data_IF_556937561132
#
_entry.id   IF_556937561132
#
_cell.length_a   1.000
_cell.length_b   1.000
_cell.length_c   1.000
_cell.angle_alpha   90.00
_cell.angle_beta   90.00
_cell.angle_gamma   90.00
#
_symmetry.space_group_name_H-M   'P 1'
#
loop_
_entity.id
_entity.type
_entity.pdbx_description
1 polymer ?
#
# COMPACT_ATOMS: atom_id res chain seq x y z
N UNK A 1 15.28 37.46 -67.61
CA UNK A 1 16.21 36.76 -66.18
C UNK A 1 14.99 36.86 -64.75
N UNK A 2 13.40 37.04 -65.04
CA UNK A 2 13.11 37.60 -63.50
C UNK A 2 12.00 36.86 -63.14
N UNK A 3 12.00 35.75 -64.10
CA UNK A 3 10.74 34.27 -63.64
C UNK A 3 11.41 33.21 -62.74
N UNK A 4 12.73 32.87 -62.99
CA UNK A 4 13.60 31.82 -62.59
C UNK A 4 13.83 32.02 -60.82
N UNK A 5 14.24 33.41 -61.01
CA UNK A 5 14.24 33.97 -58.79
C UNK A 5 13.01 33.79 -58.16
N UNK A 6 11.92 33.99 -58.83
CA UNK A 6 10.62 33.89 -58.37
C UNK A 6 10.13 32.62 -57.35
N UNK A 7 10.06 31.52 -58.87
CA UNK A 7 10.11 30.12 -58.27
C UNK A 7 10.88 29.37 -57.28
N UNK A 8 12.33 30.01 -57.27
CA UNK A 8 13.33 29.46 -56.74
C UNK A 8 13.08 30.04 -54.68
N UNK A 9 12.55 31.27 -55.03
CA UNK A 9 12.12 31.77 -53.53
C UNK A 9 10.89 30.79 -53.33
N UNK A 10 9.80 30.87 -53.87
CA UNK A 10 8.78 29.70 -53.81
C UNK A 10 9.33 28.04 -53.35
N UNK A 11 9.44 27.58 -53.66
CA UNK A 11 10.32 26.49 -53.63
C UNK A 11 10.85 25.96 -52.46
N UNK A 12 12.08 27.41 -51.89
CA UNK A 12 12.42 27.19 -50.59
C UNK A 12 11.64 27.24 -49.65
N UNK A 13 10.94 28.51 -49.41
CA UNK A 13 9.67 28.64 -48.49
C UNK A 13 8.69 27.72 -48.39
N UNK A 14 8.35 26.45 -49.34
CA UNK A 14 7.71 25.19 -49.09
C UNK A 14 8.60 24.37 -48.46
N UNK A 15 9.89 24.10 -48.55
CA UNK A 15 10.64 23.37 -47.79
C UNK A 15 11.11 23.33 -46.46
N UNK A 16 11.11 24.96 -46.08
CA UNK A 16 11.30 24.98 -45.00
C UNK A 16 9.46 25.28 -43.57
N UNK A 17 8.92 25.40 -44.80
CA UNK A 17 7.67 24.80 -43.99
C UNK A 17 7.15 23.27 -43.62
N UNK A 18 7.89 22.56 -44.87
CA UNK A 18 8.04 20.86 -44.60
C UNK A 18 8.82 20.65 -42.80
N UNK A 19 9.82 21.25 -43.26
CA UNK A 19 10.50 21.00 -41.99
C UNK A 19 10.25 21.50 -40.90
N UNK A 20 9.78 22.93 -40.82
CA UNK A 20 9.12 23.28 -39.57
C UNK A 20 7.84 22.66 -39.09
N UNK A 21 6.97 21.76 -40.07
CA UNK A 21 5.74 20.59 -39.56
C UNK A 21 6.45 19.67 -39.46
N UNK A 22 7.02 18.98 -39.46
CA UNK A 22 7.96 17.90 -39.47
C UNK A 22 8.89 17.98 -38.15
N UNK A 23 9.51 19.36 -37.93
CA UNK A 23 10.34 19.54 -36.50
C UNK A 23 8.90 19.79 -35.64
N UNK A 24 8.01 20.39 -35.63
CA UNK A 24 6.64 20.58 -34.60
C UNK A 24 6.10 19.40 -34.23
N UNK A 25 6.29 18.20 -35.47
CA UNK A 25 5.89 16.60 -35.08
C UNK A 25 6.65 16.07 -34.20
N UNK A 26 7.60 15.74 -34.50
CA UNK A 26 9.13 15.28 -33.93
C UNK A 26 8.84 15.67 -32.18
N UNK A 27 8.59 17.60 -31.96
CA UNK A 27 8.64 17.83 -30.68
C UNK A 27 7.50 17.46 -30.35
N UNK A 28 6.14 17.65 -31.14
CA UNK A 28 5.13 16.77 -30.14
C UNK A 28 5.32 15.08 -29.67
N UNK A 29 6.02 14.45 -31.03
CA UNK A 29 6.31 12.98 -30.34
C UNK A 29 7.10 12.35 -29.06
N UNK A 30 7.85 14.22 -28.74
CA UNK A 30 9.01 13.45 -27.63
C UNK A 30 8.71 14.17 -26.50
N UNK A 31 7.20 15.25 -26.51
CA UNK A 31 6.27 15.75 -25.31
C UNK A 31 5.46 15.01 -24.86
N UNK A 32 5.02 13.55 -25.34
CA UNK A 32 4.14 12.72 -24.70
C UNK A 32 4.89 12.29 -22.96
N UNK A 33 4.22 12.51 -22.28
CA UNK A 33 4.96 12.60 -20.83
C UNK A 33 4.44 10.48 -21.11
N UNK A 34 5.93 10.57 -20.13
CA UNK A 34 5.69 8.77 -19.68
C UNK A 34 4.60 9.06 -18.55
N UNK A 35 3.72 8.38 -18.74
CA UNK A 35 2.61 7.68 -17.80
C UNK A 35 2.98 6.60 -16.91
N UNK A 36 3.82 6.79 -15.75
CA UNK A 36 4.24 6.59 -14.39
C UNK A 36 3.23 5.69 -13.84
N UNK A 37 2.87 4.28 -14.18
CA UNK A 37 1.95 3.69 -14.06
C UNK A 37 2.21 3.12 -12.25
N UNK A 38 1.13 3.18 -11.72
CA UNK A 38 1.13 3.47 -10.42
C UNK A 38 1.22 1.48 -9.45
N UNK A 39 1.64 0.78 -10.76
CA UNK A 39 1.43 -0.68 -10.59
C UNK A 39 2.42 -1.03 -11.18
N UNK A 40 3.25 -2.15 -9.85
CA UNK A 40 4.16 -2.55 -10.20
C UNK A 40 3.83 -3.95 -11.41
N UNK A 41 4.82 -4.53 -12.30
CA UNK A 41 4.10 -5.21 -13.47
C UNK A 41 5.16 -6.65 -12.67
N UNK A 42 4.22 -7.73 -12.93
CA UNK A 42 4.28 -9.33 -12.69
C UNK A 42 6.31 -9.48 -12.55
N UNK A 43 6.79 -8.23 -13.99
CA UNK A 43 7.97 -8.90 -14.32
C UNK A 43 9.05 -8.03 -13.72
N UNK A 44 8.28 -7.02 -12.89
CA UNK A 44 9.47 -6.25 -11.99
C UNK A 44 9.36 -6.73 -10.71
N UNK A 45 8.32 -7.52 -10.31
CA UNK A 45 7.95 -8.57 -9.09
C UNK A 45 9.37 -9.46 -8.79
N UNK A 46 9.11 -10.13 -10.39
CA UNK A 46 10.27 -11.07 -10.42
C UNK A 46 11.82 -10.92 -10.85
N UNK A 47 12.12 -9.42 -10.76
CA UNK A 47 13.70 -8.57 -10.84
C UNK A 47 14.13 -8.25 -9.50
N UNK A 48 13.00 -8.31 -8.42
CA UNK A 48 13.57 -7.94 -6.69
C UNK A 48 13.76 -9.54 -6.29
N UNK A 49 14.97 -9.67 -7.27
CA UNK A 49 15.59 -10.98 -6.39
C UNK A 49 16.77 -10.35 -5.54
N UNK A 50 16.40 -9.78 -4.01
CA UNK A 50 17.10 -9.76 -3.34
C UNK A 50 17.56 -11.14 -2.41
N UNK A 51 17.96 -11.42 -1.86
CA UNK A 51 18.54 -13.25 -1.14
C UNK A 51 17.96 -12.63 0.21
N UNK A 52 16.66 -13.35 0.60
CA UNK A 52 16.03 -13.36 1.89
C UNK A 52 16.96 -13.78 2.83
N UNK A 53 18.29 -12.59 3.49
CA UNK A 53 18.26 -13.23 4.69
C UNK A 53 17.94 -12.91 6.09
N UNK A 54 17.54 -14.22 6.28
CA UNK A 54 17.19 -14.24 7.93
C UNK A 54 18.11 -13.81 8.97
N UNK A 55 17.97 -12.89 9.15
CA UNK A 55 17.92 -12.40 10.52
C UNK A 55 18.12 -10.44 10.69
N UNK A 56 17.31 -10.21 11.35
CA UNK A 56 16.70 -8.61 11.34
C UNK A 56 16.05 -7.90 10.16
N UNK A 57 15.35 -7.72 9.83
CA UNK A 57 14.45 -7.12 8.79
C UNK A 57 15.24 -5.61 9.22
N UNK A 58 16.38 -4.95 7.78
CA UNK A 58 17.08 -3.89 7.81
C UNK A 58 16.51 -2.58 7.95
N UNK A 59 15.09 -2.63 7.85
CA UNK A 59 14.32 -1.42 7.62
C UNK A 59 13.43 -0.97 9.49
N UNK A 60 14.22 -0.30 10.17
CA UNK A 60 13.06 0.57 11.09
C UNK A 60 11.40 0.76 11.08
N UNK A 61 10.80 0.58 12.24
CA UNK A 61 9.51 0.08 11.90
C UNK A 61 8.79 1.65 11.66
N UNK A 62 9.30 2.80 12.34
CA UNK A 62 9.38 4.08 11.92
C UNK A 62 9.41 4.45 10.02
N UNK A 63 9.94 3.75 9.64
CA UNK A 63 10.81 3.93 8.61
C UNK A 63 9.51 2.79 7.59
N UNK A 64 8.43 2.53 8.31
CA UNK A 64 8.19 1.13 7.02
C UNK A 64 7.33 1.84 6.03
N UNK A 65 7.44 1.30 4.86
CA UNK A 65 6.18 1.93 4.00
C UNK A 65 6.00 0.04 3.52
N UNK A 66 4.66 0.54 2.65
CA UNK A 66 3.78 -0.68 2.09
C UNK A 66 4.72 -1.71 1.08
N UNK A 67 5.86 -1.22 0.57
CA UNK A 67 6.60 -1.69 -0.67
C UNK A 67 7.87 -2.50 0.14
N UNK A 68 8.06 -2.09 1.87
CA UNK A 68 8.89 -2.37 2.57
C UNK A 68 9.29 -3.34 3.62
N UNK A 69 7.82 -3.07 4.31
CA UNK A 69 7.44 -3.70 5.29
C UNK A 69 6.26 -4.97 5.11
N UNK A 70 5.98 -4.56 3.80
CA UNK A 70 4.51 -5.84 3.58
C UNK A 70 4.99 -6.93 2.36
N UNK A 71 5.08 -8.20 3.36
CA UNK A 71 5.48 -9.17 2.22
C UNK A 71 3.97 -9.47 1.37
N UNK A 72 4.42 -9.02 0.38
CA UNK A 72 3.60 -8.87 -0.64
C UNK A 72 3.35 -10.26 -1.56
N UNK A 73 4.58 -11.22 -1.65
CA UNK A 73 5.10 -12.60 -2.10
C UNK A 73 4.05 -13.81 -1.64
N UNK A 74 3.40 -13.39 -0.36
CA UNK A 74 2.37 -14.29 0.43
C UNK A 74 0.97 -14.08 -0.71
N UNK A 75 0.56 -13.16 -0.99
CA UNK A 75 -0.97 -12.65 -2.16
C UNK A 75 -0.52 -13.28 -2.71
N UNK A 76 0.83 -13.72 -3.46
CA UNK A 76 1.00 -14.10 -4.92
C UNK A 76 1.37 -15.21 -5.19
N UNK A 77 1.73 -15.91 -3.81
CA UNK A 77 1.67 -16.93 -3.90
C UNK A 77 0.65 -17.83 -4.13
N UNK A 78 -0.46 -17.56 -4.04
CA UNK A 78 -1.94 -17.65 -3.76
C UNK A 78 -2.76 -17.08 -5.41
N UNK A 79 -3.51 -18.10 -5.72
CA UNK A 79 -4.50 -18.09 -6.99
C UNK A 79 -5.53 -16.71 -6.39
N UNK A 80 -6.20 -16.43 -5.28
CA UNK A 80 -7.01 -15.50 -4.48
C UNK A 80 -6.08 -14.84 -3.08
N UNK A 81 -6.72 -13.73 -3.36
CA UNK A 81 -6.20 -13.06 -2.08
C UNK A 81 -7.45 -13.67 -0.91
N UNK A 82 -6.63 -13.90 0.60
CA UNK A 82 -7.09 -14.78 1.54
C UNK A 82 -6.87 -13.70 2.57
N UNK A 83 -8.15 -13.16 3.30
CA UNK A 83 -7.47 -12.82 4.46
C UNK A 83 -8.06 -13.74 5.98
N UNK A 84 -6.79 -14.10 6.46
CA UNK A 84 -7.25 -14.41 7.68
C UNK A 84 -7.14 -13.53 9.01
N UNK A 85 -8.56 -14.34 10.07
CA UNK A 85 -9.01 -13.23 10.44
C UNK A 85 -8.78 -14.33 12.08
N UNK A 86 -7.84 -14.16 13.39
CA UNK A 86 -7.76 -14.84 14.42
C UNK A 86 -8.84 -15.13 15.17
N UNK A 87 -9.10 -16.14 16.14
CA UNK A 87 -10.26 -16.56 16.50
C UNK A 87 -10.23 -15.49 17.76
N UNK A 88 -11.78 -14.80 17.73
CA UNK A 88 -11.74 -14.63 19.27
C UNK A 88 -13.32 -14.82 19.76
N UNK A 89 -13.19 -14.63 21.15
CA UNK A 89 -14.80 -15.04 21.80
C UNK A 89 -15.94 -13.22 21.72
N UNK A 90 -14.81 -12.67 21.51
CA UNK A 90 -15.55 -11.09 21.27
C UNK A 90 -15.61 -10.41 19.91
N UNK A 91 -16.56 -11.33 18.83
CA UNK A 91 -16.32 -10.74 17.40
C UNK A 91 -16.17 -9.11 17.73
N UNK A 92 -15.48 -8.41 16.86
CA UNK A 92 -15.28 -6.56 16.49
C UNK A 92 -16.15 -6.47 15.31
N UNK A 93 -17.03 -5.42 14.95
CA UNK A 93 -17.90 -5.58 13.98
C UNK A 93 -16.84 -5.48 12.63
N UNK A 94 -15.51 -5.36 12.76
CA UNK A 94 -14.67 -5.71 11.11
C UNK A 94 -15.01 -7.44 11.10
N UNK A 95 -14.20 -7.98 12.20
CA UNK A 95 -14.09 -9.32 12.45
C UNK A 95 -15.37 -10.24 11.80
N UNK A 96 -16.09 -9.42 12.20
CA UNK A 96 -17.94 -10.48 11.26
C UNK A 96 -17.48 -9.77 9.86
N UNK A 97 -17.23 -8.52 9.44
CA UNK A 97 -17.72 -8.76 8.44
C UNK A 97 -16.78 -8.97 6.71
N UNK A 98 -15.62 -9.54 7.53
CA UNK A 98 -14.23 -9.78 6.55
C UNK A 98 -14.93 -11.64 7.07
N UNK A 99 -14.91 -12.13 7.68
CA UNK A 99 -15.39 -13.47 7.53
C UNK A 99 -17.16 -13.86 7.38
N UNK A 100 -17.58 -13.16 6.96
CA UNK A 100 -18.59 -13.34 5.86
C UNK A 100 -18.25 -12.59 4.11
N UNK A 101 -17.20 -12.29 4.22
CA UNK A 101 -16.42 -11.70 2.96
C UNK A 101 -16.39 -13.29 2.48
N UNK A 102 -15.92 -13.14 0.54
CA UNK A 102 -15.37 -13.82 0.14
C UNK A 102 -13.82 -13.65 -0.10
N UNK A 103 -12.98 -13.06 0.74
CA UNK A 103 -11.92 -12.82 1.46
C UNK A 103 -11.76 -13.94 2.15
N UNK A 104 -12.66 -14.57 3.08
CA UNK A 104 -11.99 -14.91 4.25
C UNK A 104 -11.27 -16.43 4.39
N UNK A 105 -10.52 -16.40 4.96
CA UNK A 105 -9.46 -17.78 5.24
C UNK A 105 -9.56 -18.29 6.88
N UNK A 106 -10.07 -19.39 7.15
CA UNK A 106 -9.23 -20.29 8.01
C UNK A 106 -7.83 -20.81 8.43
N UNK A 107 -7.57 -20.43 7.20
CA UNK A 107 -6.09 -21.17 7.10
C UNK A 107 -5.30 -20.26 6.83
N UNK A 108 -4.71 -20.38 8.15
CA UNK A 108 -3.16 -18.80 8.12
C UNK A 108 -2.35 -18.92 7.03
N UNK A 109 -2.00 -20.52 6.13
CA UNK A 109 -1.46 -20.41 5.15
C UNK A 109 -1.11 -20.34 3.85
N UNK A 110 -2.90 -19.82 3.84
CA UNK A 110 -3.58 -19.48 2.37
C UNK A 110 -3.46 -18.01 2.83
N UNK A 111 -3.11 -17.08 3.74
CA UNK A 111 -3.77 -15.81 4.16
C UNK A 111 -2.19 -15.01 3.68
N UNK A 112 -2.76 -13.82 2.75
CA UNK A 112 -2.36 -12.65 2.31
C UNK A 112 -2.19 -11.74 3.18
N UNK A 113 -3.56 -11.66 3.99
CA UNK A 113 -3.56 -10.49 5.06
C UNK A 113 -4.26 -11.38 6.11
N UNK A 114 -3.66 -10.33 7.33
CA UNK A 114 -4.07 -10.63 8.69
C UNK A 114 -4.68 -10.08 9.35
N UNK A 115 -6.09 -9.89 10.48
CA UNK A 115 -6.72 -9.56 10.88
C UNK A 115 -7.16 -9.65 12.51
N UNK A 116 -6.43 -9.21 13.57
CA UNK A 116 -6.46 -9.22 15.14
C UNK A 116 -8.20 -9.54 15.07
N UNK A 117 -8.54 -10.12 16.25
CA UNK A 117 -9.35 -10.47 16.74
C UNK A 117 -9.43 -9.55 17.96
N UNK A 118 -8.56 -8.80 18.60
CA UNK A 118 -8.53 -7.59 19.42
C UNK A 118 -8.93 -6.77 18.30
N UNK A 119 -10.25 -5.96 18.93
CA UNK A 119 -10.97 -4.70 18.75
C UNK A 119 -10.19 -3.58 19.19
N UNK A 120 -9.27 -3.06 17.99
CA UNK A 120 -8.79 -1.36 18.49
C UNK A 120 -9.26 -0.78 17.48
N UNK A 121 -10.38 -0.75 17.17
CA UNK A 121 -10.97 0.33 16.13
C UNK A 121 -11.40 1.52 17.05
N UNK A 122 -11.57 1.59 18.30
CA UNK A 122 -11.59 2.25 19.13
C UNK A 122 -10.75 2.30 20.45
N UNK A 123 -9.76 3.58 19.98
CA UNK A 123 -8.95 4.29 20.89
C UNK A 123 -8.60 5.10 21.98
N UNK A 124 -9.96 5.55 22.15
CA UNK A 124 -10.58 6.51 23.05
C UNK A 124 -10.69 5.90 24.23
N UNK A 125 -9.62 6.10 25.56
CA UNK A 125 -10.00 5.63 26.74
C UNK A 125 -11.46 5.66 27.75
N UNK A 126 -11.75 6.53 27.19
CA UNK A 126 -12.85 6.80 27.71
C UNK A 126 -14.32 6.19 27.43
N UNK A 127 -14.07 5.45 26.28
CA UNK A 127 -14.78 4.50 25.73
C UNK A 127 -14.95 3.30 26.00
N UNK A 128 -16.76 2.32 26.29
CA UNK A 128 -17.04 1.71 26.77
C UNK A 128 -16.11 -0.18 26.15
N UNK A 129 -15.62 0.74 24.75
CA UNK A 129 -15.31 -0.07 24.07
C UNK A 129 -13.88 -0.36 23.54
N UNK A 130 -13.14 0.28 24.72
CA UNK A 130 -11.73 0.43 24.72
C UNK A 130 -10.94 -0.57 25.57
N UNK A 131 -9.93 -1.53 24.79
CA UNK A 131 -9.46 -2.62 24.90
C UNK A 131 -8.33 -1.89 25.94
N UNK A 132 -7.87 -2.68 26.89
CA UNK A 132 -6.63 -2.61 27.67
C UNK A 132 -5.58 -3.75 27.27
N UNK A 133 -4.52 -3.19 27.84
CA UNK A 133 -3.48 -4.27 27.82
C UNK A 133 -3.30 -5.01 26.59
N UNK A 134 -3.32 -4.50 25.34
CA UNK A 134 -3.60 -5.17 24.04
C UNK A 134 -2.16 -5.72 23.33
N UNK A 135 -0.90 -5.35 24.68
CA UNK A 135 0.20 -5.72 24.06
C UNK A 135 0.36 -6.95 24.83
N UNK A 136 -0.26 -7.49 25.72
CA UNK A 136 -0.20 -8.75 26.67
C UNK A 136 -1.13 -9.33 26.14
N UNK A 137 -2.34 -8.79 25.16
CA UNK A 137 -3.51 -9.83 24.50
C UNK A 137 -2.31 -10.01 23.06
N UNK A 138 -1.27 -9.32 22.70
CA UNK A 138 -1.16 -9.95 21.50
C UNK A 138 0.10 -10.93 21.50
N UNK A 139 0.99 -10.77 22.83
CA UNK A 139 2.22 -12.23 23.23
C UNK A 139 1.39 -13.17 23.45
N UNK A 140 -0.41 -13.29 23.43
CA UNK A 140 -0.90 -14.36 23.57
C UNK A 140 -0.66 -15.51 22.49
N UNK A 141 -1.02 -14.34 21.05
CA UNK A 141 -1.24 -14.80 19.75
C UNK A 141 0.23 -15.66 19.75
N UNK A 142 -0.56 -16.59 18.73
CA UNK A 142 0.76 -18.06 18.13
C UNK A 142 2.28 -17.00 17.58
N UNK A 143 3.22 -16.98 17.60
CA UNK A 143 4.34 -16.27 17.59
C UNK A 143 4.57 -16.21 15.49
N UNK A 144 4.22 -17.26 15.46
CA UNK A 144 4.85 -17.65 13.94
C UNK A 144 3.47 -17.06 12.88
N UNK A 145 2.39 -16.68 13.85
CA UNK A 145 1.16 -16.02 12.69
C UNK A 145 1.67 -14.74 12.90
N UNK A 146 1.65 -14.14 14.26
CA UNK A 146 1.72 -12.34 14.74
C UNK A 146 3.32 -11.94 13.71
N UNK A 147 4.07 -12.71 13.58
CA UNK A 147 5.64 -12.29 12.67
C UNK A 147 5.50 -10.55 12.77
N UNK A 148 5.78 -10.41 14.08
CA UNK A 148 6.27 -8.81 14.52
C UNK A 148 5.11 -7.78 13.61
N UNK A 149 4.00 -8.25 13.72
CA UNK A 149 2.76 -7.55 12.94
C UNK A 149 3.07 -7.49 10.91
N UNK A 150 4.03 -8.19 10.57
CA UNK A 150 4.17 -8.51 9.15
C UNK A 150 2.53 -9.04 8.54
N UNK A 151 2.30 -8.00 7.81
CA UNK A 151 0.85 -8.23 6.73
C UNK A 151 -0.22 -8.02 7.82
N UNK A 152 -0.59 -7.57 8.94
CA UNK A 152 -1.35 -7.55 9.50
C UNK A 152 -1.78 -6.08 9.56
N UNK A 153 -3.23 -5.80 9.42
CA UNK A 153 -3.97 -4.81 9.84
C UNK A 153 -4.45 -4.89 10.90
N UNK A 154 -4.35 -3.23 11.34
CA UNK A 154 -4.90 -3.07 12.77
C UNK A 154 -5.41 -1.66 12.66
N UNK A 155 -7.12 -1.89 12.88
CA UNK A 155 -7.75 -0.48 12.89
C UNK A 155 -8.08 0.42 13.73
N UNK A 156 -7.94 1.69 13.58
CA UNK A 156 -7.95 2.69 14.65
C UNK A 156 -8.93 3.52 13.71
N UNK A 157 -10.09 3.29 14.47
CA UNK A 157 -11.22 4.54 13.50
C UNK A 157 -11.89 5.51 14.35
N UNK A 158 -11.23 5.30 15.68
CA UNK A 158 -11.38 6.52 16.52
C UNK A 158 -10.04 6.76 17.31
N UNK A 159 -9.94 8.04 17.16
CA UNK A 159 -8.27 8.44 17.61
C UNK A 159 -8.71 9.14 19.01
N UNK A 160 -9.38 8.79 19.82
CA UNK A 160 -9.71 9.60 20.72
C UNK A 160 -10.90 10.76 21.21
N UNK A 161 -11.02 11.04 22.51
CA UNK A 161 -11.77 12.16 22.63
C UNK A 161 -11.18 13.58 23.47
N UNK A 162 -11.32 14.63 23.25
CA UNK A 162 -11.07 16.23 23.78
C UNK A 162 -10.71 15.54 25.17
N UNK A 163 -9.69 15.69 25.92
CA UNK A 163 -8.53 16.85 25.22
C UNK A 163 -7.80 15.63 24.32
N UNK A 164 -7.54 14.47 24.76
CA UNK A 164 -6.74 13.31 24.32
C UNK A 164 -7.02 12.79 23.41
N UNK A 165 -6.60 13.33 22.09
CA UNK A 165 -6.88 13.00 20.57
C UNK A 165 -5.00 12.26 21.08
N UNK A 166 -5.59 10.85 20.26
CA UNK A 166 -4.49 10.48 20.25
C UNK A 166 -4.42 9.94 18.60
N UNK A 167 -4.01 10.32 17.74
CA UNK A 167 -3.73 10.58 16.14
C UNK A 167 -2.44 9.16 15.64
N UNK A 168 -1.53 8.94 16.68
CA UNK A 168 -0.52 8.48 16.18
C UNK A 168 0.09 7.30 17.23
N UNK A 169 -0.42 7.78 18.77
CA UNK A 169 -0.03 6.55 19.48
C UNK A 169 -1.41 5.87 20.04
N UNK A 170 -1.10 4.41 19.30
CA UNK A 170 -2.26 3.90 19.62
C UNK A 170 -2.23 2.79 21.36
N UNK A 171 -1.51 3.34 21.82
CA UNK A 171 -0.74 2.83 23.45
C UNK A 171 -0.65 1.41 23.36
N UNK A 172 -0.04 0.75 22.48
CA UNK A 172 0.16 -0.56 22.58
C UNK A 172 1.75 -0.60 20.88
N UNK A 173 2.52 -1.75 20.90
CA UNK A 173 3.21 -1.92 20.02
C UNK A 173 2.59 -2.83 18.90
N UNK A 174 2.81 -2.25 17.96
CA UNK A 174 2.12 -2.68 16.48
C UNK A 174 3.27 -3.56 15.54
N UNK A 175 4.12 -3.48 15.76
CA UNK A 175 5.50 -3.98 14.79
C UNK A 175 5.41 -3.09 13.30
N UNK A 176 5.43 -4.74 12.60
CA UNK A 176 5.36 -3.90 11.43
C UNK A 176 4.08 -3.90 10.58
N UNK A 177 2.81 -3.89 11.37
CA UNK A 177 0.97 -3.97 11.18
C UNK A 177 0.93 -2.54 10.07
N UNK A 178 0.14 -2.57 9.07
CA UNK A 178 -0.64 -1.68 8.62
C UNK A 178 -1.53 -0.79 9.39
N UNK A 179 -1.63 0.18 9.79
CA UNK A 179 -2.48 1.37 10.78
C UNK A 179 -3.52 1.90 9.65
N UNK A 180 -5.16 1.31 9.68
CA UNK A 180 -6.26 1.43 8.87
C UNK A 180 -6.81 2.51 10.10
N UNK A 181 -6.58 3.82 9.38
CA UNK A 181 -7.20 5.18 10.25
C UNK A 181 -8.49 5.23 9.05
N UNK A 182 -9.51 6.03 10.04
CA UNK A 182 -10.58 6.79 9.12
C UNK A 182 -9.77 8.11 8.19
N UNK A 183 -9.10 8.55 8.54
CA UNK A 183 -8.15 9.77 7.39
C UNK A 183 -7.29 9.94 7.26
N UNK A 184 -7.06 9.81 5.82
CA UNK A 184 -5.97 9.98 5.17
C UNK A 184 -4.62 11.16 6.29
N UNK A 185 -3.71 10.59 6.68
CA UNK A 185 -2.64 11.55 7.11
C UNK A 185 -1.93 11.68 5.80
N UNK A 186 -1.11 13.01 5.39
CA UNK A 186 -0.61 13.29 4.29
C UNK A 186 0.97 13.37 4.43
N UNK A 187 1.31 13.23 5.94
CA UNK A 187 2.51 13.68 6.66
C UNK A 187 3.47 12.24 6.44
#
# INVERSE_FOLDING_TARGET
MKAIGRYSLLGIFLLMIGLFFSYRRYLKLTSEPLEISSYITELELLNIQIPYHTEEWPVKISECTMSQCFDLSRCLAHDAFRVYVYPSDNSSVMSVVIRESIYYTNDPQKACLFVLGIDTVDRDRRSENYVKYVNELIETLPSEIWNYGRNHIIFNLYHGTYPDYSDHDLGFDTGYALIARASANTR
#
